data_IF_389101411434
#
_entry.id   IF_389101411434
#
_cell.length_a   1.000
_cell.length_b   1.000
_cell.length_c   1.000
_cell.angle_alpha   90.00
_cell.angle_beta   90.00
_cell.angle_gamma   90.00
#
_symmetry.space_group_name_H-M   'P 1'
#
loop_
_entity.id
_entity.type
_entity.pdbx_description
1 polymer ?
#
# COMPACT_ATOMS: atom_id res chain seq x y z
N UNK A 1 -6.41 22.15 -6.09
CA UNK A 1 -7.05 20.72 -6.68
C UNK A 1 -5.60 20.32 -7.39
N UNK A 2 -5.56 18.77 -7.32
CA UNK A 2 -4.65 17.79 -7.21
C UNK A 2 -4.02 18.06 -8.74
N UNK A 3 -2.99 18.01 -9.98
CA UNK A 3 -2.78 17.32 -10.76
C UNK A 3 -2.54 16.44 -11.76
N UNK A 4 -2.43 15.92 -12.40
CA UNK A 4 -2.07 14.73 -12.77
C UNK A 4 -0.59 14.80 -12.97
N UNK A 5 -0.07 15.69 -13.58
CA UNK A 5 1.40 15.69 -12.70
C UNK A 5 1.81 15.50 -11.45
N UNK A 6 1.17 16.47 -10.86
CA UNK A 6 1.55 16.09 -8.90
C UNK A 6 1.25 14.76 -9.07
N UNK A 7 0.27 14.07 -8.92
CA UNK A 7 -0.23 12.47 -8.62
C UNK A 7 0.45 11.98 -9.08
N UNK A 8 1.08 11.57 -10.29
CA UNK A 8 2.29 10.94 -11.12
C UNK A 8 3.87 11.05 -10.58
N UNK A 9 3.82 12.13 -9.75
CA UNK A 9 5.00 12.51 -8.71
C UNK A 9 5.39 11.71 -7.54
N UNK A 10 6.08 10.34 -7.68
CA UNK A 10 6.39 9.86 -6.56
C UNK A 10 7.96 10.16 -6.17
N UNK A 11 8.02 10.25 -4.45
CA UNK A 11 9.41 11.16 -4.06
C UNK A 11 10.30 9.87 -3.95
N UNK A 12 10.24 8.68 -4.39
CA UNK A 12 11.79 7.62 -3.74
C UNK A 12 11.15 6.56 -4.91
N UNK A 13 10.28 6.23 -5.73
CA UNK A 13 10.28 5.12 -6.60
C UNK A 13 10.11 5.80 -8.54
N UNK A 14 10.51 5.32 -8.98
CA UNK A 14 10.23 5.43 -10.66
C UNK A 14 9.35 4.07 -10.85
N UNK A 15 7.92 4.85 -11.01
CA UNK A 15 6.83 3.12 -11.10
C UNK A 15 5.73 3.42 -12.15
N UNK A 16 5.16 2.84 -12.54
CA UNK A 16 4.08 3.17 -13.50
C UNK A 16 3.24 3.82 -13.18
N UNK A 17 2.17 4.24 -14.15
CA UNK A 17 1.15 5.68 -13.67
C UNK A 17 0.03 4.69 -12.75
N UNK A 18 -0.25 3.86 -12.71
CA UNK A 18 -1.48 3.30 -11.92
C UNK A 18 -1.15 3.41 -10.68
N UNK A 19 0.13 2.72 -10.31
CA UNK A 19 0.57 2.40 -9.19
C UNK A 19 1.04 3.49 -8.30
N UNK A 20 1.30 4.29 -8.94
CA UNK A 20 2.14 6.17 -8.53
C UNK A 20 0.44 6.39 -8.05
N UNK A 21 -0.45 6.18 -9.26
CA UNK A 21 -1.65 6.75 -8.37
C UNK A 21 -2.41 6.08 -7.44
N UNK A 22 -2.13 4.90 -7.02
CA UNK A 22 -2.69 3.92 -5.95
C UNK A 22 -1.74 4.45 -5.00
N UNK A 23 -0.59 4.47 -4.91
CA UNK A 23 0.07 5.20 -4.07
C UNK A 23 -0.61 6.49 -3.29
N UNK A 24 -0.70 7.43 -4.54
CA UNK A 24 -1.05 8.91 -4.10
C UNK A 24 -2.36 8.75 -3.12
N UNK A 25 -3.51 8.29 -3.48
CA UNK A 25 -4.62 7.77 -3.26
C UNK A 25 -4.37 6.90 -1.63
N UNK A 26 -3.55 6.12 -1.28
CA UNK A 26 -3.51 5.13 -0.28
C UNK A 26 -4.13 4.13 -0.52
N UNK A 27 -4.86 3.22 -1.27
CA UNK A 27 -5.09 2.40 -2.38
C UNK A 27 -4.44 1.27 -2.14
N UNK A 28 -2.93 1.50 -2.65
CA UNK A 28 -2.25 0.56 -2.85
C UNK A 28 -1.99 -0.24 -1.27
N UNK A 29 -1.20 0.95 -0.41
CA UNK A 29 -1.10 0.23 0.95
C UNK A 29 -2.68 -0.10 1.66
N UNK A 30 -3.74 0.07 1.32
CA UNK A 30 -5.06 -0.45 1.40
C UNK A 30 -5.30 -1.92 0.92
N UNK A 31 -4.71 -2.30 -0.51
CA UNK A 31 -4.55 -3.61 -1.16
C UNK A 31 -3.26 -4.00 -0.24
N UNK A 32 -2.03 -3.80 0.09
CA UNK A 32 -1.75 -4.61 0.67
C UNK A 32 -1.89 -4.68 2.33
N UNK A 33 -2.63 -4.05 2.90
CA UNK A 33 -3.74 -4.66 3.96
C UNK A 33 -4.06 -5.93 3.75
N UNK A 34 -5.44 -6.02 2.60
CA UNK A 34 -5.75 -7.19 2.20
C UNK A 34 -4.81 -8.51 1.97
N UNK A 35 -3.53 -8.42 1.39
CA UNK A 35 -2.86 -9.12 0.98
C UNK A 35 -2.36 -9.82 2.22
N UNK A 36 -1.87 -8.51 3.03
CA UNK A 36 -1.82 -9.30 4.73
C UNK A 36 -2.42 -10.09 5.41
N UNK A 37 -3.73 -10.14 4.97
CA UNK A 37 -4.62 -10.39 5.98
C UNK A 37 -4.68 -11.98 5.50
N UNK A 38 -4.70 -12.16 4.34
CA UNK A 38 -4.39 -13.90 3.34
C UNK A 38 -3.93 -14.18 3.27
N UNK A 39 -1.87 -13.70 3.11
CA UNK A 39 -0.69 -14.03 3.37
C UNK A 39 -0.33 -14.96 5.20
N UNK A 40 -0.99 -14.16 6.03
CA UNK A 40 -0.34 -14.30 7.39
C UNK A 40 -1.54 -14.76 8.26
N UNK A 41 -3.33 -14.96 7.57
CA UNK A 41 -4.30 -15.33 8.72
C UNK A 41 -4.10 -14.26 9.60
N UNK A 42 -4.03 -12.88 9.16
CA UNK A 42 -3.86 -12.10 10.10
C UNK A 42 -5.53 -11.01 10.04
N UNK A 43 -6.06 -10.98 11.69
CA UNK A 43 -7.41 -10.41 11.31
C UNK A 43 -6.41 -9.22 10.99
N UNK A 44 -7.93 -8.22 10.00
CA UNK A 44 -7.79 -6.91 9.65
C UNK A 44 -7.43 -5.76 10.62
N UNK A 45 -8.09 -5.71 11.75
CA UNK A 45 -7.92 -5.37 12.94
C UNK A 45 -6.93 -5.12 13.91
N UNK A 46 -5.94 -6.29 13.50
CA UNK A 46 -4.34 -5.95 13.86
C UNK A 46 -3.43 -5.70 12.97
N UNK A 47 -3.82 -5.46 11.64
CA UNK A 47 -2.59 -4.81 11.06
C UNK A 47 -2.54 -3.09 10.93
N UNK A 48 -1.84 -2.55 11.27
CA UNK A 48 -1.48 -1.11 11.12
C UNK A 48 -0.35 -0.83 10.08
N UNK A 49 -0.82 0.26 9.67
CA UNK A 49 -0.33 0.96 8.60
C UNK A 49 0.59 2.79 8.89
N UNK A 50 1.89 2.10 9.03
CA UNK A 50 2.84 3.73 8.98
C UNK A 50 3.32 4.29 7.82
N UNK A 51 3.18 5.55 7.68
CA UNK A 51 3.75 7.01 6.54
C UNK A 51 5.38 6.67 7.03
N UNK A 52 6.24 6.04 6.44
CA UNK A 52 7.72 6.36 6.56
C UNK A 52 8.19 6.93 5.46
N UNK A 53 8.38 8.33 5.11
CA UNK A 53 8.95 8.92 3.77
C UNK A 53 10.40 8.05 3.73
N UNK A 54 11.09 7.74 4.21
CA UNK A 54 12.65 7.21 4.13
C UNK A 54 12.49 5.93 3.54
N UNK A 55 11.51 5.46 3.16
CA UNK A 55 11.81 4.09 2.48
C UNK A 55 12.53 3.04 3.27
N UNK A 56 13.04 2.73 4.05
CA UNK A 56 13.97 2.06 4.85
C UNK A 56 13.18 0.89 5.19
N UNK A 57 12.45 0.95 6.06
CA UNK A 57 11.69 -0.16 6.88
C UNK A 57 10.00 -0.29 6.14
N UNK A 58 10.51 -1.68 5.69
CA UNK A 58 8.96 -2.39 5.03
C UNK A 58 7.91 -2.96 5.40
N UNK A 59 8.24 -3.67 6.45
CA UNK A 59 7.53 -4.54 7.88
C UNK A 59 8.07 -4.19 9.00
N UNK A 60 7.09 -3.99 9.81
CA UNK A 60 7.24 -4.28 11.03
C UNK A 60 6.40 -5.32 11.97
N UNK A 61 6.50 -6.09 12.49
CA UNK A 61 6.18 -7.01 13.71
C UNK A 61 6.23 -7.07 15.27
N UNK A 62 4.85 -6.47 15.55
CA UNK A 62 4.65 -6.31 16.90
C UNK A 62 4.50 -7.79 17.60
N UNK A 63 5.01 -7.65 18.63
CA UNK A 63 4.62 -9.11 19.64
C UNK A 63 3.64 -8.80 20.64
N UNK A 64 3.25 -10.10 21.65
CA UNK A 64 2.38 -9.46 22.73
C UNK A 64 3.03 -8.70 23.75
N UNK A 65 4.18 -8.98 24.00
CA UNK A 65 5.62 -8.50 24.75
C UNK A 65 5.51 -6.90 24.66
N UNK A 66 4.91 -6.54 23.42
CA UNK A 66 4.93 -4.78 22.82
C UNK A 66 6.39 -4.87 21.89
N UNK A 67 7.65 -5.87 22.13
CA UNK A 67 8.45 -5.77 21.30
C UNK A 67 8.11 -5.50 19.97
N UNK A 68 9.23 -5.32 19.11
CA UNK A 68 8.92 -4.63 17.51
C UNK A 68 10.14 -4.91 16.49
N UNK A 69 9.83 -6.46 15.65
CA UNK A 69 11.05 -6.53 14.94
C UNK A 69 10.53 -6.37 13.63
N UNK A 70 11.58 -5.01 13.15
CA UNK A 70 11.45 -4.73 11.73
C UNK A 70 12.22 -5.52 10.54
N UNK A 71 11.92 -5.43 9.47
CA UNK A 71 12.57 -5.67 8.42
C UNK A 71 13.40 -4.45 7.50
N UNK A 72 14.45 -4.08 7.14
CA UNK A 72 14.67 -2.92 6.89
C UNK A 72 15.62 -3.22 5.78
N UNK A 73 15.66 -2.48 4.69
CA UNK A 73 16.73 -2.52 3.41
C UNK A 73 16.88 -1.13 2.64
N UNK A 74 17.49 -0.67 1.85
CA UNK A 74 17.22 0.11 0.73
C UNK A 74 16.08 -0.14 -0.14
N UNK A 75 15.94 1.16 -0.50
CA UNK A 75 14.88 1.21 -1.41
C UNK A 75 14.65 0.55 -2.91
N UNK A 76 15.02 -0.77 -2.88
CA UNK A 76 15.07 -1.67 -3.94
C UNK A 76 14.43 -2.85 -4.42
N UNK A 77 13.59 -3.26 -5.39
CA UNK A 77 12.87 -4.02 -5.57
C UNK A 77 13.60 -5.74 -5.73
N UNK A 78 15.03 -5.47 -6.26
CA UNK A 78 16.03 -6.46 -6.64
C UNK A 78 16.12 -7.46 -5.13
N UNK A 79 16.15 -6.57 -3.79
CA UNK A 79 16.06 -7.07 -2.45
C UNK A 79 15.26 -8.27 -2.29
N UNK A 80 14.12 -8.27 -2.41
CA UNK A 80 12.56 -9.14 -2.31
C UNK A 80 12.32 -9.93 -3.64
N UNK A 81 12.49 -9.28 -5.03
CA UNK A 81 12.77 -10.33 -5.90
C UNK A 81 14.19 -11.62 -5.99
N UNK A 82 14.92 -11.28 -5.68
CA UNK A 82 16.55 -12.37 -5.37
C UNK A 82 15.72 -12.97 -4.21
N UNK A 83 15.23 -12.77 -3.39
CA UNK A 83 14.80 -13.84 -2.33
C UNK A 83 13.86 -14.58 -2.63
N UNK A 84 12.79 -13.91 -3.33
CA UNK A 84 11.73 -14.69 -3.84
C UNK A 84 12.06 -15.88 -4.53
N UNK A 85 13.02 -15.65 -5.33
CA UNK A 85 13.70 -16.32 -6.03
C UNK A 85 14.87 -17.87 -5.65
N UNK A 86 15.54 -17.42 -4.29
CA UNK A 86 15.87 -18.06 -3.50
C UNK A 86 15.78 -18.55 -2.53
N UNK A 87 14.54 -18.25 -2.08
CA UNK A 87 14.46 -18.65 -0.81
C UNK A 87 14.06 -20.27 -0.84
N UNK A 88 14.77 -21.06 0.76
CA UNK A 88 15.11 -20.07 1.44
C UNK A 88 16.36 -19.34 2.06
N UNK A 89 16.96 -19.76 1.25
CA UNK A 89 18.81 -19.20 0.85
C UNK A 89 18.71 -17.21 0.89
N UNK A 90 19.79 -16.86 1.37
CA UNK A 90 20.24 -15.67 1.44
C UNK A 90 21.49 -15.27 0.70
N UNK A 91 20.99 -14.88 -0.69
CA UNK A 91 22.10 -14.98 -1.67
C UNK A 91 23.04 -13.61 -1.83
N UNK A 92 24.40 -13.31 -1.99
CA UNK A 92 25.03 -12.28 -2.29
C UNK A 92 23.99 -11.04 -3.07
N UNK A 93 24.12 -10.06 -2.93
CA UNK A 93 23.06 -8.90 -3.60
C UNK A 93 24.29 -8.14 -4.18
N UNK A 94 23.72 -7.61 -5.75
CA UNK A 94 24.21 -6.41 -6.34
C UNK A 94 23.85 -4.67 -5.70
N UNK A 95 22.95 -5.42 -4.62
CA UNK A 95 22.45 -4.12 -4.14
C UNK A 95 22.94 -3.40 -2.92
N UNK A 96 22.97 -2.28 -2.98
CA UNK A 96 24.38 -1.55 -2.03
C UNK A 96 23.87 -1.76 -0.49
N UNK A 97 24.82 -2.02 0.56
CA UNK A 97 24.52 -2.38 1.84
C UNK A 97 24.06 -1.11 2.48
N UNK A 98 22.64 -1.07 3.43
CA UNK A 98 22.19 -0.30 4.31
C UNK A 98 22.98 -0.01 5.02
N UNK A 99 23.48 1.54 5.22
CA UNK A 99 23.93 1.83 6.12
C UNK A 99 23.18 2.82 6.96
N UNK A 100 23.03 2.38 8.37
CA UNK A 100 22.34 3.55 8.92
C UNK A 100 22.30 4.59 9.67
N UNK A 101 24.04 4.70 9.51
CA UNK A 101 24.56 5.81 9.89
C UNK A 101 24.47 6.86 9.14
N UNK A 102 24.22 6.71 7.60
CA UNK A 102 24.02 7.85 6.63
C UNK A 102 22.75 8.05 6.59
N UNK A 103 21.89 7.59 7.30
CA UNK A 103 20.26 7.76 7.52
C UNK A 103 20.16 9.14 8.36
N UNK A 104 20.79 8.34 9.54
CA UNK A 104 20.78 9.20 10.74
C UNK A 104 19.62 9.07 11.68
N UNK A 105 18.31 9.54 10.86
CA UNK A 105 17.38 9.19 10.86
C UNK A 105 16.05 8.36 10.74
N UNK A 106 15.41 8.34 11.09
CA UNK A 106 14.06 7.32 10.40
C UNK A 106 12.48 8.13 11.24
N UNK A 107 11.49 8.40 10.31
CA UNK A 107 10.69 9.21 10.50
C UNK A 107 9.21 8.51 10.46
N UNK A 108 8.19 8.57 11.18
CA UNK A 108 7.17 7.28 11.12
C UNK A 108 5.57 8.31 11.37
N UNK A 109 4.67 8.10 10.95
CA UNK A 109 3.72 9.25 11.17
C UNK A 109 2.16 8.30 10.91
N UNK A 110 1.53 8.73 11.68
CA UNK A 110 0.13 8.14 11.29
C UNK A 110 -0.53 8.42 9.56
N UNK A 111 -1.16 7.40 9.03
CA UNK A 111 -1.72 7.92 7.85
C UNK A 111 -2.87 8.97 7.70
N UNK A 112 -3.12 9.78 6.84
CA UNK A 112 -4.17 10.54 6.80
C UNK A 112 -5.72 9.87 6.02
N UNK A 113 -6.03 9.16 6.65
CA UNK A 113 -7.07 8.68 6.60
C UNK A 113 -8.00 9.81 6.31
N UNK A 114 -8.15 11.03 6.59
CA UNK A 114 -9.17 11.83 6.61
C UNK A 114 -9.44 12.18 5.16
N UNK A 115 -8.07 12.51 4.91
CA UNK A 115 -8.23 13.04 3.52
C UNK A 115 -8.11 12.03 2.33
N UNK A 116 -7.57 10.87 2.34
CA UNK A 116 -7.48 9.64 1.83
C UNK A 116 -7.76 8.21 2.12
N UNK A 117 -9.22 8.16 1.89
CA UNK A 117 -9.91 6.88 2.32
C UNK A 117 -9.22 5.45 1.37
N UNK A 118 -8.26 5.53 1.14
CA UNK A 118 -7.94 4.37 0.49
C UNK A 118 -7.68 2.98 1.08
N UNK A 119 -7.61 3.21 2.42
CA UNK A 119 -7.52 2.22 3.52
C UNK A 119 -8.02 1.50 4.62
N UNK A 120 -8.87 2.85 4.54
CA UNK A 120 -10.42 2.31 5.19
C UNK A 120 -11.31 2.02 4.29
N UNK A 121 -11.41 1.93 2.66
CA UNK A 121 -12.46 1.50 2.02
C UNK A 121 -11.66 -0.34 1.95
N UNK A 122 -10.61 -0.08 1.86
CA UNK A 122 -9.94 -1.45 1.50
C UNK A 122 -10.43 -2.51 2.85
N UNK A 123 -10.24 -1.92 3.99
CA UNK A 123 -10.16 -2.37 5.50
C UNK A 123 -11.86 -2.58 5.89
N UNK A 124 -12.56 -1.63 4.99
CA UNK A 124 -13.88 -1.96 5.18
C UNK A 124 -14.57 -2.88 4.26
N UNK A 125 -14.14 -3.53 3.15
CA UNK A 125 -13.76 -4.53 1.80
C UNK A 125 -13.84 -5.65 2.62
N UNK A 126 -12.36 -6.03 3.35
CA UNK A 126 -11.83 -7.50 3.96
C UNK A 126 -12.77 -7.32 5.09
N UNK A 127 -13.11 -6.88 5.36
CA UNK A 127 -14.32 -7.24 6.84
C UNK A 127 -15.70 -7.42 6.45
N UNK A 128 -16.32 -6.73 5.02
CA UNK A 128 -17.65 -7.09 4.47
C UNK A 128 -17.04 -8.90 4.10
N UNK A 129 -16.28 -9.53 3.25
CA UNK A 129 -15.60 -10.40 3.17
C UNK A 129 -16.62 -10.47 1.41
N UNK A 130 -16.23 -11.78 1.03
CA UNK A 130 -17.03 -12.35 -0.31
C UNK A 130 -16.29 -11.44 -1.30
N UNK A 131 -17.35 -10.95 -2.40
CA UNK A 131 -16.81 -10.35 -3.35
C UNK A 131 -15.87 -8.66 -3.53
N UNK A 132 -16.17 -8.55 -1.76
CA UNK A 132 -16.08 -6.79 -1.61
C UNK A 132 -14.33 -6.45 -2.17
N UNK A 133 -13.82 -7.17 -2.07
CA UNK A 133 -12.23 -7.19 -2.32
C UNK A 133 -12.10 -6.90 -3.43
N UNK A 134 -12.86 -7.71 -4.49
CA UNK A 134 -12.67 -8.13 -5.79
C UNK A 134 -13.14 -6.59 -6.15
N UNK A 135 -14.51 -6.23 -6.28
CA UNK A 135 -15.26 -5.10 -6.49
C UNK A 135 -14.48 -3.64 -6.14
N UNK A 136 -13.77 -3.73 -4.82
CA UNK A 136 -13.00 -2.36 -4.73
C UNK A 136 -11.96 -2.41 -5.49
N UNK A 137 -10.74 -3.50 -6.05
CA UNK A 137 -9.68 -3.46 -6.86
C UNK A 137 -10.23 -3.13 -8.13
N UNK A 138 -11.26 -3.82 -8.71
CA UNK A 138 -12.06 -3.65 -10.31
C UNK A 138 -12.48 -1.86 -10.13
N UNK A 139 -13.30 -1.31 -9.35
CA UNK A 139 -13.27 -0.09 -9.06
C UNK A 139 -12.17 0.86 -9.25
N UNK A 140 -11.52 0.80 -8.52
CA UNK A 140 -10.23 1.37 -9.13
C UNK A 140 -9.34 1.13 -9.65
N UNK A 141 -9.09 -0.21 -10.12
CA UNK A 141 -8.97 -0.12 -12.26
C UNK A 141 -9.63 0.92 -13.11
N UNK A 142 -10.62 0.83 -12.98
CA UNK A 142 -11.62 1.48 -13.94
C UNK A 142 -11.05 3.19 -13.60
N UNK A 143 -11.60 3.28 -12.05
CA UNK A 143 -11.71 5.01 -11.76
C UNK A 143 -10.37 5.35 -12.16
N UNK A 144 -8.87 5.00 -11.84
CA UNK A 144 -7.64 5.49 -12.14
C UNK A 144 -7.58 5.97 -13.58
N UNK A 145 -8.25 4.51 -14.59
CA UNK A 145 -8.15 4.59 -15.66
C UNK A 145 -8.87 5.49 -16.52
N UNK A 146 -10.14 6.64 -15.50
CA UNK A 146 -10.70 7.46 -16.15
C UNK A 146 -9.71 8.89 -15.52
N UNK A 147 -9.50 8.66 -14.44
CA UNK A 147 -8.69 9.35 -14.13
C UNK A 147 -7.46 10.28 -14.91
N UNK A 148 -6.57 9.22 -14.86
CA UNK A 148 -5.81 8.88 -16.07
C UNK A 148 -5.93 9.94 -17.96
N UNK A 149 -7.46 9.51 -18.35
CA UNK A 149 -7.68 9.78 -18.95
C UNK A 149 -8.31 11.48 -19.29
N UNK A 150 -8.31 11.93 -17.86
CA UNK A 150 -8.76 13.24 -17.55
C UNK A 150 -10.30 13.68 -17.77
N UNK A 151 -11.46 12.36 -17.37
CA UNK A 151 -12.36 11.97 -17.13
C UNK A 151 -13.14 12.73 -16.01
N UNK A 152 -11.88 12.43 -14.96
CA UNK A 152 -12.87 12.70 -13.40
C UNK A 152 -11.57 13.30 -12.90
N UNK A 153 -11.86 13.74 -11.73
CA UNK A 153 -11.31 14.76 -10.56
C UNK A 153 -10.04 13.40 -9.81
N UNK A 154 -8.97 14.03 -8.98
CA UNK A 154 -8.56 13.07 -8.19
C UNK A 154 -9.27 12.48 -7.14
N UNK A 155 -10.13 13.22 -6.53
CA UNK A 155 -10.60 12.35 -5.15
C UNK A 155 -12.48 11.62 -5.56
N UNK A 156 -12.15 11.76 -6.98
CA UNK A 156 -13.96 11.23 -7.64
C UNK A 156 -12.86 9.14 -7.37
N UNK A 157 -11.52 8.86 -7.79
CA UNK A 157 -11.29 7.69 -7.82
C UNK A 157 -11.83 7.11 -5.97
N UNK A 158 -11.38 7.65 -5.20
CA UNK A 158 -12.21 7.40 -3.64
C UNK A 158 -14.05 7.22 -3.74
N UNK A 159 -14.14 8.33 -4.49
CA UNK A 159 -16.00 7.80 -4.33
C UNK A 159 -15.97 7.25 -5.00
N UNK A 160 -15.64 6.81 -6.47
CA UNK A 160 -16.52 5.65 -7.26
C UNK A 160 -16.31 4.26 -6.45
N UNK A 161 -14.83 4.58 -5.77
CA UNK A 161 -14.28 2.61 -5.21
C UNK A 161 -15.39 2.53 -4.14
N UNK A 162 -15.63 3.68 -3.05
CA UNK A 162 -16.71 3.86 -2.28
C UNK A 162 -18.22 3.27 -3.43
N UNK A 163 -18.63 4.21 -4.10
CA UNK A 163 -19.70 3.94 -4.48
C UNK A 163 -19.93 2.15 -4.86
N UNK A 164 -18.75 1.94 -5.48
CA UNK A 164 -18.73 0.76 -5.82
C UNK A 164 -19.09 -0.73 -4.47
N UNK A 165 -18.15 -0.79 -3.67
CA UNK A 165 -18.06 -1.16 -2.23
C UNK A 165 -19.80 -1.03 -1.72
N UNK A 166 -20.45 -0.19 -1.69
CA UNK A 166 -21.58 0.03 -1.31
C UNK A 166 -22.53 -0.99 -1.44
N UNK A 167 -22.49 -0.91 -2.92
CA UNK A 167 -23.72 -1.63 -4.13
C UNK A 167 -22.75 -3.12 -4.30
N UNK A 168 -22.00 -3.40 -3.40
CA UNK A 168 -21.34 -5.09 -3.42
C UNK A 168 -22.28 -5.60 -2.82
N UNK A 169 -22.74 -6.58 -3.11
CA UNK A 169 -23.70 -7.84 -1.73
C UNK A 169 -22.67 -8.38 -0.34
N UNK A 170 -23.74 -8.19 0.18
CA UNK A 170 -22.94 -8.54 1.38
C UNK A 170 -22.37 -10.20 1.30
N UNK A 171 -21.38 -10.57 1.61
CA UNK A 171 -20.74 -11.55 1.37
C UNK A 171 -21.72 -12.82 2.46
N UNK A 172 -22.15 -13.60 1.78
CA UNK A 172 -22.51 -15.07 1.84
C UNK A 172 -21.42 -16.04 2.52
#
# INVERSE_FOLDING_TARGET
AVTLSDALRHPNWSMGAKITIDSATMINKGLELIEARWLFDMPADKIDIVVHRESVVHSLVEYEDHSVIAQLGVPDMRIPIQYALTYPDRVPSPVRQLRLEEWGKLTFYPPDEETFEGIALCRAAVMRGGAATVMVNAANEEAVALYLKGKIGFLDISRLVRAALERSPIGG
#
